data_IF_231162958115
#
_entry.id   IF_231162958115
#
_cell.length_a   1.000
_cell.length_b   1.000
_cell.length_c   1.000
_cell.angle_alpha   90.00
_cell.angle_beta   90.00
_cell.angle_gamma   90.00
#
_symmetry.space_group_name_H-M   'P 1'
#
loop_
_entity.id
_entity.type
_entity.pdbx_description
1 polymer ?
#
# COMPACT_ATOMS: atom_id res chain seq x y z
N UNK A 1 21.14 -26.29 3.98
CA UNK A 1 21.49 -25.00 3.53
C UNK A 1 21.81 -26.47 2.22
N UNK A 2 21.68 -25.67 0.55
CA UNK A 2 22.25 -27.03 -0.04
C UNK A 2 23.60 -26.22 -0.61
N UNK A 3 24.13 -27.35 -1.63
CA UNK A 3 25.43 -27.01 -2.14
C UNK A 3 24.98 -26.45 -2.87
N UNK A 4 23.84 -26.70 -4.07
CA UNK A 4 23.24 -26.23 -5.22
C UNK A 4 21.88 -25.24 -5.71
N UNK A 5 21.79 -24.27 -5.47
CA UNK A 5 20.52 -23.85 -5.64
C UNK A 5 20.18 -23.82 -7.57
N UNK A 6 18.70 -24.17 -7.49
CA UNK A 6 18.65 -23.51 -9.03
C UNK A 6 17.29 -23.25 -9.14
N UNK A 7 17.48 -22.09 -9.47
CA UNK A 7 15.78 -21.16 -9.39
C UNK A 7 15.90 -20.36 -10.84
N UNK A 8 14.37 -21.16 -11.59
CA UNK A 8 13.25 -21.17 -12.70
C UNK A 8 13.02 -20.42 -12.40
N UNK A 9 12.58 -19.14 -11.25
CA UNK A 9 11.87 -18.18 -11.22
C UNK A 9 11.95 -16.70 -12.43
N UNK A 10 12.91 -17.14 -13.42
CA UNK A 10 13.59 -15.99 -14.38
C UNK A 10 11.89 -16.32 -15.54
N UNK A 11 11.67 -15.20 -16.02
CA UNK A 11 10.78 -15.56 -17.37
C UNK A 11 11.66 -15.19 -18.32
N UNK A 12 12.10 -14.61 -18.44
CA UNK A 12 13.26 -14.19 -19.68
C UNK A 12 14.35 -15.27 -20.46
N UNK A 13 14.15 -15.09 -21.71
CA UNK A 13 14.58 -16.09 -22.44
C UNK A 13 16.12 -16.22 -22.83
N UNK A 14 16.85 -17.37 -22.20
CA UNK A 14 18.43 -17.18 -22.81
C UNK A 14 19.43 -16.25 -22.18
N UNK A 15 18.56 -15.93 -20.89
CA UNK A 15 19.40 -15.18 -20.09
C UNK A 15 19.60 -15.92 -18.60
N UNK A 16 20.59 -15.50 -17.83
CA UNK A 16 20.98 -16.42 -16.07
C UNK A 16 21.07 -15.26 -15.63
N UNK A 17 20.24 -15.21 -14.32
CA UNK A 17 20.42 -13.68 -13.38
C UNK A 17 20.89 -14.79 -12.12
N UNK A 18 22.47 -14.13 -11.36
CA UNK A 18 22.88 -14.56 -10.51
C UNK A 18 22.88 -13.88 -9.42
N UNK A 19 21.54 -13.62 -8.89
CA UNK A 19 21.15 -12.14 -8.35
C UNK A 19 19.55 -12.30 -7.85
N UNK A 20 19.07 -11.49 -6.99
CA UNK A 20 17.44 -10.73 -7.04
C UNK A 20 18.09 -9.75 -6.03
N UNK A 21 16.69 -8.95 -5.92
CA UNK A 21 16.45 -8.09 -5.03
C UNK A 21 16.03 -8.40 -3.86
N UNK A 22 16.56 -8.14 -2.97
CA UNK A 22 16.26 -8.31 -1.29
C UNK A 22 14.83 -7.35 -1.06
N UNK A 23 13.97 -8.00 0.25
CA UNK A 23 13.15 -7.39 0.54
C UNK A 23 13.03 -7.27 1.86
N UNK A 24 12.09 -5.91 2.93
CA UNK A 24 12.03 -6.12 4.15
C UNK A 24 10.81 -5.75 4.28
N UNK A 25 10.25 -6.44 5.35
CA UNK A 25 8.66 -6.12 5.88
C UNK A 25 8.93 -5.03 7.10
N UNK A 26 8.15 -4.17 6.89
CA UNK A 26 7.93 -3.42 7.76
C UNK A 26 6.58 -3.31 8.77
N UNK A 27 6.58 -3.95 9.69
CA UNK A 27 5.27 -3.40 10.91
C UNK A 27 5.52 -2.74 11.53
N UNK A 28 4.44 -1.57 11.48
CA UNK A 28 3.91 -0.41 13.08
C UNK A 28 2.85 -0.09 13.67
N UNK A 29 3.33 -0.63 14.72
CA UNK A 29 2.00 -0.69 15.64
C UNK A 29 1.58 0.47 16.50
N UNK A 30 0.52 1.25 16.24
CA UNK A 30 0.33 3.06 16.58
C UNK A 30 -1.08 2.59 17.53
N UNK A 31 -0.29 3.47 18.78
CA UNK A 31 -1.56 3.60 19.50
C UNK A 31 -2.40 4.85 19.40
N UNK A 32 -3.56 4.31 19.40
CA UNK A 32 -4.69 5.17 19.22
C UNK A 32 -5.71 5.49 20.33
N UNK A 33 -5.65 6.40 20.73
CA UNK A 33 -6.53 7.17 21.67
C UNK A 33 -7.84 7.52 20.84
N UNK A 34 -9.08 6.62 21.04
CA UNK A 34 -10.22 7.02 20.22
C UNK A 34 -11.29 7.87 21.35
N UNK A 35 -12.22 8.52 20.65
CA UNK A 35 -12.79 9.04 21.29
C UNK A 35 -14.54 8.66 20.86
N UNK A 36 -15.22 8.93 21.55
CA UNK A 36 -17.09 8.98 20.33
C UNK A 36 -17.05 10.11 19.60
N UNK A 37 -17.84 9.70 18.32
CA UNK A 37 -18.16 10.88 17.34
C UNK A 37 -18.55 11.98 18.35
N UNK A 38 -18.51 13.02 17.52
CA UNK A 38 -19.53 14.25 18.53
C UNK A 38 -20.33 14.38 17.93
N UNK A 39 -21.28 15.44 18.38
CA UNK A 39 -23.12 15.61 18.46
C UNK A 39 -22.39 16.33 17.02
N UNK A 40 -23.32 16.34 16.60
CA UNK A 40 -23.43 16.89 14.91
C UNK A 40 -22.60 16.39 13.65
N UNK A 41 -21.85 15.67 13.91
CA UNK A 41 -21.08 15.25 13.13
C UNK A 41 -21.74 14.23 12.21
N UNK A 42 -21.67 13.80 11.06
CA UNK A 42 -22.15 12.41 10.09
C UNK A 42 -20.79 12.17 9.50
N UNK A 43 -21.72 10.11 9.32
CA UNK A 43 -20.12 9.56 9.21
C UNK A 43 -20.47 9.11 7.35
N UNK A 44 -19.13 9.17 6.99
CA UNK A 44 -19.18 8.63 5.54
C UNK A 44 -18.45 7.77 5.79
N UNK A 45 -17.88 6.69 4.29
CA UNK A 45 -17.51 5.95 3.95
C UNK A 45 -17.01 6.04 2.45
N UNK A 46 -15.88 7.16 2.47
CA UNK A 46 -15.20 7.20 0.94
C UNK A 46 -14.38 6.00 0.56
N UNK A 47 -14.42 5.52 -0.70
CA UNK A 47 -14.05 4.29 -1.33
C UNK A 47 -12.96 5.21 -2.45
N UNK A 48 -11.86 4.79 -2.35
CA UNK A 48 -10.60 4.92 -3.92
C UNK A 48 -11.09 3.28 -4.31
N UNK A 49 -11.18 3.38 -5.65
CA UNK A 49 -11.02 1.74 -6.24
C UNK A 49 -10.87 2.50 -7.62
N UNK A 50 -10.68 0.99 -8.24
CA UNK A 50 -10.67 1.28 -10.16
C UNK A 50 -9.10 1.37 -10.54
N UNK A 51 -7.79 1.79 -9.85
CA UNK A 51 -6.68 2.26 -9.89
C UNK A 51 -6.08 0.90 -11.07
N UNK A 52 -5.33 1.11 -11.57
CA UNK A 52 -4.84 -0.09 -12.95
C UNK A 52 -4.32 -1.33 -12.15
N UNK A 53 -3.22 -0.55 -10.65
CA UNK A 53 -2.61 -1.61 -10.06
C UNK A 53 -1.57 -1.86 -10.68
N UNK A 54 -0.44 -3.13 -10.20
CA UNK A 54 0.73 -3.15 -10.47
C UNK A 54 1.43 -4.30 -9.53
N UNK A 55 2.61 -4.61 -9.73
CA UNK A 55 3.85 -5.66 -9.26
C UNK A 55 4.44 -4.39 -8.55
N UNK A 56 4.82 -4.35 -7.19
CA UNK A 56 5.79 -3.41 -6.61
C UNK A 56 7.28 -3.30 -6.74
N UNK A 57 7.54 -4.50 -7.13
CA UNK A 57 8.73 -4.94 -7.69
C UNK A 57 8.92 -4.09 -9.22
N UNK A 58 8.59 -4.82 -10.10
CA UNK A 58 9.13 -4.80 -11.64
C UNK A 58 8.40 -3.77 -12.42
N UNK A 59 7.33 -3.03 -11.66
CA UNK A 59 6.10 -1.66 -12.26
C UNK A 59 6.04 -0.90 -11.05
N UNK A 60 7.26 -1.10 -10.29
CA UNK A 60 7.68 0.45 -9.01
C UNK A 60 7.62 1.78 -9.71
N UNK A 61 8.79 1.34 -11.24
CA UNK A 61 9.58 3.14 -11.56
C UNK A 61 8.14 3.15 -12.78
N UNK A 62 6.58 2.47 -13.05
CA UNK A 62 5.87 3.09 -14.33
C UNK A 62 5.18 4.20 -13.71
N UNK A 63 4.68 4.40 -12.57
CA UNK A 63 4.39 5.64 -11.50
C UNK A 63 3.29 5.31 -11.53
N UNK A 64 2.59 3.75 -11.34
CA UNK A 64 1.17 3.72 -11.06
C UNK A 64 0.60 4.39 -9.85
N UNK A 65 -0.45 4.74 -9.91
CA UNK A 65 -1.59 5.13 -9.01
C UNK A 65 -1.81 4.02 -7.57
N UNK A 66 -1.12 4.31 -6.35
CA UNK A 66 -1.13 3.99 -4.83
C UNK A 66 -2.24 4.33 -4.90
N UNK A 67 -3.24 3.61 -4.15
CA UNK A 67 -4.88 3.91 -3.58
C UNK A 67 -4.52 4.96 -1.93
N UNK A 68 -3.72 4.04 -1.65
CA UNK A 68 -3.52 4.32 0.19
C UNK A 68 -2.69 5.90 -0.08
N UNK A 69 -1.83 5.93 -1.18
CA UNK A 69 -1.19 7.18 -0.80
C UNK A 69 -2.37 8.35 -1.51
N UNK A 70 -2.70 7.84 -2.54
CA UNK A 70 -3.69 9.01 -3.04
C UNK A 70 -4.68 9.77 -2.03
N UNK A 71 -5.50 8.42 -1.32
CA UNK A 71 -6.68 8.98 -0.10
C UNK A 71 -5.85 9.21 0.82
N UNK A 72 -4.95 9.19 1.54
CA UNK A 72 -4.09 9.72 2.80
C UNK A 72 -3.73 11.08 1.98
N UNK A 73 -3.06 11.21 0.97
CA UNK A 73 -3.32 13.12 0.53
C UNK A 73 -4.01 13.69 0.26
N UNK A 74 -5.57 13.12 -0.03
CA UNK A 74 -6.72 13.80 0.22
C UNK A 74 -7.19 14.11 1.32
N UNK A 75 -6.88 13.00 2.24
CA UNK A 75 -7.65 13.06 3.36
C UNK A 75 -6.71 14.66 4.05
N UNK A 76 -5.39 14.19 4.17
CA UNK A 76 -4.46 15.20 4.85
C UNK A 76 -4.29 16.90 4.45
N UNK A 77 -4.99 16.70 2.76
CA UNK A 77 -4.75 18.09 2.21
C UNK A 77 -6.44 18.70 2.90
N UNK A 78 -7.33 18.28 3.17
CA UNK A 78 -8.64 18.55 3.36
C UNK A 78 -9.12 18.44 4.71
N UNK A 79 -8.10 17.82 5.88
CA UNK A 79 -8.91 17.02 6.79
C UNK A 79 -8.79 18.03 8.40
N UNK A 80 -7.93 19.63 8.13
CA UNK A 80 -8.37 20.66 8.26
C UNK A 80 -9.61 21.47 8.11
N UNK A 81 -9.77 21.77 7.29
CA UNK A 81 -10.84 22.50 6.30
C UNK A 81 -12.11 21.75 6.47
N UNK A 82 -12.09 20.52 6.45
CA UNK A 82 -13.83 19.65 6.38
C UNK A 82 -13.65 19.55 7.55
N UNK A 83 -13.07 19.62 8.83
CA UNK A 83 -13.23 19.05 10.13
C UNK A 83 -13.07 17.62 10.31
N UNK A 84 -12.78 16.69 9.36
CA UNK A 84 -12.61 15.33 9.14
C UNK A 84 -11.91 14.83 10.52
N UNK A 85 -12.50 13.69 10.91
CA UNK A 85 -12.26 12.77 12.03
C UNK A 85 -12.21 11.74 11.44
N UNK A 86 -11.19 10.86 11.40
CA UNK A 86 -10.94 9.50 10.82
C UNK A 86 -11.40 8.49 12.42
N UNK A 87 -12.78 7.64 11.71
CA UNK A 87 -13.19 6.83 12.14
C UNK A 87 -12.51 5.25 12.15
N UNK A 88 -11.87 4.78 10.55
CA UNK A 88 -11.09 3.80 10.63
C UNK A 88 -10.79 4.15 8.84
N UNK A 89 -9.39 2.97 8.76
CA UNK A 89 -8.76 3.22 7.42
C UNK A 89 -8.49 1.39 6.95
N UNK A 90 -8.94 1.22 5.96
CA UNK A 90 -8.46 -0.05 5.69
C UNK A 90 -8.20 0.34 4.08
N UNK A 91 -6.77 -0.83 3.25
CA UNK A 91 -6.20 -0.97 2.60
C UNK A 91 -5.08 -1.30 2.35
N UNK A 92 -5.14 -1.84 1.19
CA UNK A 92 -3.96 -2.86 0.46
C UNK A 92 -4.41 -4.35 1.03
N UNK A 93 -4.28 -4.84 0.16
CA UNK A 93 -4.64 -6.46 0.21
C UNK A 93 -3.63 -7.12 -0.40
N UNK A 94 -2.71 -6.90 -1.05
CA UNK A 94 -1.34 -7.68 -1.34
C UNK A 94 -0.22 -7.25 -1.55
N UNK A 95 0.36 -7.76 -0.49
CA UNK A 95 2.37 -7.31 -0.01
C UNK A 95 2.87 -6.65 -1.30
N UNK A 96 2.63 -7.20 -2.90
CA UNK A 96 3.33 -6.84 -3.80
C UNK A 96 2.83 -6.48 -4.59
N UNK A 97 1.90 -5.77 -4.35
CA UNK A 97 1.09 -4.53 -5.40
C UNK A 97 1.07 -3.33 -4.67
N UNK A 98 0.89 -2.70 -5.87
CA UNK A 98 1.04 -1.07 -5.67
C UNK A 98 -0.51 -0.65 -5.69
#
# INVERSE_FOLDING_TARGET
QADILINTDSEEEGEIYMGCAGGIDFTSNLHLDREAVPAGFETFKLTLKGLKGGHSGGEIHVGLGNANKLLVRFLAGHAEELDLRLIDFNGGTLRNAI
#
